data_IF_127447339314
#
_entry.id   IF_127447339314
#
_cell.length_a   1.000
_cell.length_b   1.000
_cell.length_c   1.000
_cell.angle_alpha   90.00
_cell.angle_beta   90.00
_cell.angle_gamma   90.00
#
_symmetry.space_group_name_H-M   'P 1'
#
loop_
_entity.id
_entity.type
_entity.pdbx_description
1 polymer ?
#
# COMPACT_ATOMS: atom_id res chain seq x y z
N UNK A 1 -18.57 4.96 4.94
CA UNK A 1 -18.37 6.06 4.33
C UNK A 1 -18.92 6.52 2.95
N UNK A 2 -19.36 7.81 2.48
CA UNK A 2 -20.00 8.01 1.33
C UNK A 2 -18.64 8.72 0.45
N UNK A 3 -17.85 8.46 -0.91
CA UNK A 3 -17.26 9.79 -1.01
C UNK A 3 -18.27 10.66 -2.38
N UNK A 4 -17.31 11.53 -2.63
CA UNK A 4 -18.49 12.55 -3.35
C UNK A 4 -17.27 13.00 -4.64
N UNK A 5 -16.20 12.27 -4.85
CA UNK A 5 -15.26 12.05 -6.02
C UNK A 5 -13.97 10.72 -5.30
N UNK A 6 -13.60 9.93 -6.39
CA UNK A 6 -12.50 9.29 -6.03
C UNK A 6 -11.28 9.31 -5.13
N UNK A 7 -11.58 9.16 -3.85
CA UNK A 7 -9.67 9.75 -3.12
C UNK A 7 -8.72 9.35 -3.62
N UNK A 8 -7.33 9.89 -3.79
CA UNK A 8 -6.12 9.87 -4.82
C UNK A 8 -5.63 8.76 -4.15
N UNK A 9 -5.57 8.21 -2.67
CA UNK A 9 -5.30 7.19 -1.59
C UNK A 9 -6.16 6.62 -0.95
N UNK A 10 -6.29 5.11 -1.06
CA UNK A 10 -7.42 4.66 -0.35
C UNK A 10 -6.49 3.69 0.98
N UNK A 11 -7.20 4.01 2.19
CA UNK A 11 -6.41 2.58 2.74
C UNK A 11 -7.18 2.02 2.82
N UNK A 12 -6.72 0.44 2.68
CA UNK A 12 -7.75 -0.98 2.96
C UNK A 12 -6.85 -1.42 4.16
N UNK A 13 -7.79 -1.63 5.00
CA UNK A 13 -7.50 -2.73 6.02
C UNK A 13 -8.40 -4.22 5.54
N UNK A 14 -7.60 -5.33 5.60
CA UNK A 14 -8.14 -6.37 5.37
C UNK A 14 -8.15 -7.62 6.41
N UNK A 15 -8.43 -8.97 6.70
CA UNK A 15 -8.22 -9.64 7.64
C UNK A 15 -8.37 -11.04 7.22
N UNK A 16 -7.62 -11.78 7.35
CA UNK A 16 -7.73 -12.93 6.79
C UNK A 16 -8.07 -13.34 5.82
N UNK A 17 -7.31 -12.96 4.81
CA UNK A 17 -6.96 -12.74 3.30
C UNK A 17 -5.75 -12.83 2.95
N UNK A 18 -5.08 -13.28 1.69
CA UNK A 18 -3.72 -13.00 1.28
C UNK A 18 -4.22 -12.02 0.13
N UNK A 19 -2.75 -10.87 -0.23
CA UNK A 19 -2.98 -10.04 -1.18
C UNK A 19 -2.33 -9.81 -2.12
N UNK A 20 -2.06 -9.91 -3.25
CA UNK A 20 -0.54 -9.66 -3.73
C UNK A 20 -0.70 -8.44 -4.64
N UNK A 21 0.97 -8.06 -4.98
CA UNK A 21 1.00 -6.42 -5.11
C UNK A 21 0.21 -6.58 -7.24
N UNK A 22 0.23 -7.78 -7.43
CA UNK A 22 -0.38 -7.38 -8.60
C UNK A 22 -2.22 -6.92 -8.29
N UNK A 23 -2.88 -7.23 -7.45
CA UNK A 23 -4.28 -7.48 -7.18
C UNK A 23 -4.27 -5.52 -7.57
N UNK A 24 -5.72 -5.50 -8.16
CA UNK A 24 -6.19 -3.96 -7.85
C UNK A 24 -7.54 -4.19 -7.74
N UNK A 25 -8.00 -2.89 -7.06
CA UNK A 25 -9.10 -2.93 -6.59
C UNK A 25 -9.87 -1.28 -6.97
N UNK A 26 -11.44 -1.61 -7.63
CA UNK A 26 -12.11 -0.59 -8.28
C UNK A 26 -12.91 -0.05 -7.67
N UNK A 27 -13.06 1.48 -7.45
CA UNK A 27 -13.91 2.23 -6.94
C UNK A 27 -14.67 2.87 -7.53
N UNK A 28 -16.05 2.78 -7.80
CA UNK A 28 -16.85 3.45 -8.01
C UNK A 28 -17.97 4.39 -7.28
N UNK A 29 -17.85 5.71 -7.90
CA UNK A 29 -17.96 7.17 -7.16
C UNK A 29 -19.06 7.90 -7.59
N UNK A 30 -20.26 8.23 -7.66
CA UNK A 30 -20.93 9.09 -8.50
C UNK A 30 -21.05 8.75 -9.71
N UNK A 31 -20.44 7.57 -10.36
CA UNK A 31 -20.80 7.38 -11.86
C UNK A 31 -19.27 7.45 -12.54
N UNK A 32 -18.13 7.82 -11.46
CA UNK A 32 -17.09 8.02 -12.12
C UNK A 32 -16.42 6.71 -11.50
N UNK A 33 -15.40 6.36 -12.51
CA UNK A 33 -14.26 4.66 -12.38
C UNK A 33 -13.18 4.76 -11.76
N UNK A 34 -12.66 4.86 -10.64
CA UNK A 34 -11.26 5.12 -10.68
C UNK A 34 -10.36 3.52 -10.42
N UNK A 35 -9.49 3.13 -11.07
CA UNK A 35 -8.71 1.96 -10.67
C UNK A 35 -7.51 2.16 -9.66
N UNK A 36 -7.11 1.70 -8.56
CA UNK A 36 -5.99 1.61 -7.69
C UNK A 36 -5.49 0.42 -7.47
N UNK A 37 -3.87 0.65 -7.72
CA UNK A 37 -2.68 -0.01 -7.75
C UNK A 37 -2.30 -0.42 -6.31
N UNK A 38 -1.54 -1.26 -5.67
CA UNK A 38 -0.84 -1.39 -4.49
C UNK A 38 0.34 -0.16 -4.60
N UNK A 39 0.48 0.89 -3.97
CA UNK A 39 1.24 1.98 -3.76
C UNK A 39 1.98 1.19 -2.46
N UNK A 40 1.60 0.37 -1.57
CA UNK A 40 2.02 0.32 0.05
C UNK A 40 0.99 -0.77 0.72
N UNK A 41 1.54 -1.24 1.39
CA UNK A 41 0.92 -2.31 2.40
C UNK A 41 2.11 -2.15 3.99
N UNK A 42 0.91 -2.03 5.23
CA UNK A 42 1.54 -2.34 5.81
C UNK A 42 0.75 -3.99 6.69
N UNK A 43 1.57 -4.82 7.22
CA UNK A 43 1.31 -6.00 7.30
C UNK A 43 1.84 -6.37 8.57
N UNK A 44 1.15 -7.64 9.51
CA UNK A 44 1.62 -7.61 10.26
C UNK A 44 2.67 -8.94 10.17
N UNK A 45 3.72 -9.13 10.41
CA UNK A 45 4.53 -10.03 10.44
C UNK A 45 4.44 -10.87 11.84
N UNK A 46 5.39 -11.90 12.24
CA UNK A 46 5.45 -12.92 13.09
C UNK A 46 5.22 -12.41 14.49
N UNK A 47 5.66 -11.06 14.73
CA UNK A 47 5.73 -10.11 15.91
C UNK A 47 5.34 -8.78 16.07
N UNK A 48 5.57 -8.21 15.17
CA UNK A 48 5.22 -7.06 14.59
C UNK A 48 4.82 -6.34 13.45
N UNK A 49 4.72 -5.26 13.48
CA UNK A 49 4.18 -4.39 11.96
C UNK A 49 5.49 -4.43 11.08
N UNK A 50 4.89 -4.51 10.04
CA UNK A 50 6.56 -3.91 8.75
C UNK A 50 5.36 -3.59 7.65
N UNK A 51 6.34 -2.70 7.17
CA UNK A 51 5.85 -1.92 5.72
C UNK A 51 6.42 -1.83 4.78
N UNK A 52 5.98 -1.92 3.56
CA UNK A 52 6.81 -1.18 2.28
C UNK A 52 5.72 -0.38 1.22
N UNK A 53 6.43 0.17 0.42
CA UNK A 53 5.82 1.89 -0.21
C UNK A 53 6.39 1.78 -1.23
N UNK A 54 6.34 2.50 -2.52
CA UNK A 54 6.68 3.20 -3.17
C UNK A 54 6.36 4.38 -3.30
N UNK A 55 7.75 5.15 -3.34
CA UNK A 55 7.48 6.45 -3.88
C UNK A 55 7.66 7.34 -4.91
N UNK A 56 6.99 8.33 -5.01
CA UNK A 56 7.32 8.99 -6.35
C UNK A 56 7.86 9.21 -7.59
N UNK A 57 8.84 8.42 -7.21
CA UNK A 57 10.84 8.06 -8.14
C UNK A 57 10.69 6.56 -8.10
N UNK A 58 9.33 5.52 -7.62
CA UNK A 58 9.57 4.33 -8.31
C UNK A 58 10.36 3.24 -6.81
N UNK A 59 10.89 4.04 -5.87
CA UNK A 59 11.50 3.29 -4.97
C UNK A 59 10.69 2.59 -4.26
N UNK A 60 11.24 1.38 -4.10
CA UNK A 60 10.76 0.52 -2.62
C UNK A 60 11.41 1.22 -1.75
N UNK A 61 10.55 1.43 -0.59
CA UNK A 61 11.16 1.62 0.81
C UNK A 61 10.50 0.43 1.74
N UNK A 62 11.22 0.06 2.69
CA UNK A 62 11.18 -1.15 3.91
C UNK A 62 11.13 -0.58 5.21
N UNK A 63 10.42 -0.87 5.99
CA UNK A 63 10.36 -0.62 7.30
C UNK A 63 10.02 -1.79 8.26
N UNK A 64 10.65 -2.08 9.41
CA UNK A 64 10.96 -3.06 10.09
C UNK A 64 10.49 -2.97 11.48
N UNK A 65 9.20 -2.61 12.00
CA UNK A 65 8.58 -1.94 12.98
C UNK A 65 9.91 -1.81 14.28
N UNK A 66 10.75 -2.73 14.25
CA UNK A 66 11.59 -3.51 15.52
C UNK A 66 12.88 -2.90 15.36
N UNK A 67 13.44 -3.49 13.96
CA UNK A 67 14.94 -3.25 13.66
C UNK A 67 15.50 -1.54 13.07
N UNK A 68 14.17 -1.10 12.52
CA UNK A 68 14.42 0.41 11.78
C UNK A 68 13.93 1.19 12.49
N UNK A 69 12.93 0.77 13.56
CA UNK A 69 12.15 2.16 14.77
C UNK A 69 11.36 2.81 13.66
N UNK A 70 12.11 4.46 13.42
CA UNK A 70 11.46 5.47 12.45
C UNK A 70 11.96 5.45 11.34
N UNK A 71 12.79 4.73 10.88
CA UNK A 71 14.16 4.75 9.33
C UNK A 71 13.23 3.79 8.86
N UNK A 72 12.94 3.83 7.60
CA UNK A 72 12.73 3.25 6.26
C UNK A 72 14.06 2.81 5.47
N UNK A 73 14.27 1.86 5.03
CA UNK A 73 15.73 1.11 3.94
C UNK A 73 14.94 1.34 2.50
N UNK A 74 15.74 1.82 2.01
CA UNK A 74 15.64 1.30 0.26
C UNK A 74 16.14 -0.03 -0.32
N UNK A 75 14.65 -0.45 -0.28
CA UNK A 75 15.16 -2.30 -0.83
C UNK A 75 15.06 -2.46 -1.74
N UNK A 76 14.68 -1.40 -2.92
CA UNK A 76 14.75 -1.57 -4.54
C UNK A 76 14.18 -0.27 -5.45
N UNK A 77 14.39 -0.57 -6.24
CA UNK A 77 13.70 0.77 -7.29
C UNK A 77 12.54 -0.45 -8.49
N UNK A 78 11.38 0.16 -8.93
CA UNK A 78 10.74 -1.17 -9.65
C UNK A 78 11.20 -0.49 -10.97
N UNK A 79 11.52 -1.70 -11.86
CA UNK A 79 11.95 -1.38 -13.18
C UNK A 79 11.26 -2.33 -14.46
N UNK A 80 10.97 -1.07 -14.99
CA UNK A 80 9.99 -2.15 -16.45
C UNK A 80 10.56 -3.27 -16.94
#
# INVERSE_FOLDING_TARGET
ISFTRCPVIIPVQVEGVDITAEDKFYAIVDGDTATYAMAGAIYHGVHHFTARYTDEHEKVWYNDGIIHDRSCILEGQLVD
#
